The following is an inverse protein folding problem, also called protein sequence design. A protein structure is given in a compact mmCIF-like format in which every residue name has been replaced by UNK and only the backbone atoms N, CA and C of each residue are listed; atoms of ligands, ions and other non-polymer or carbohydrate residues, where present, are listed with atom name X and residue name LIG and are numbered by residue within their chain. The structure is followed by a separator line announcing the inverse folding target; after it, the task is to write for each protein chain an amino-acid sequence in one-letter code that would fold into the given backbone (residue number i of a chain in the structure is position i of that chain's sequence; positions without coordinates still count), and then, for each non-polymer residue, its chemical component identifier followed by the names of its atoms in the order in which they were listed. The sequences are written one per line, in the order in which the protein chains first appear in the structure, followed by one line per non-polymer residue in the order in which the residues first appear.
data_IF_241838085035
#
_entry.id   IF_241838085035
#
_cell.length_a   1.000
_cell.length_b   1.000
_cell.length_c   1.000
_cell.angle_alpha   90.00
_cell.angle_beta   90.00
_cell.angle_gamma   90.00
#
_symmetry.space_group_name_H-M   'P 1'
#
loop_
_entity.id
_entity.type
_entity.pdbx_description
1 polymer ?
#
# COMPACT_ATOMS: atom_id res chain seq x y z
N UNK A 1 -3.73 -23.77 -6.50
CA UNK A 1 -2.98 -22.87 -7.11
C UNK A 1 -1.11 -22.85 -6.25
N UNK A 2 -0.05 -23.10 -6.57
CA UNK A 2 1.10 -23.02 -6.27
C UNK A 2 1.81 -21.50 -6.31
N UNK A 3 1.86 -21.06 -4.97
CA UNK A 3 2.30 -19.68 -4.46
C UNK A 3 3.73 -19.72 -5.37
N UNK A 4 4.27 -18.58 -6.49
CA UNK A 4 4.89 -18.85 -6.93
C UNK A 4 6.27 -17.97 -6.66
N UNK A 5 6.19 -16.99 -5.90
CA UNK A 5 6.96 -16.40 -4.95
C UNK A 5 5.95 -15.58 -4.17
N UNK A 6 7.15 -14.25 -3.31
CA UNK A 6 6.11 -13.49 -1.98
C UNK A 6 5.58 -12.04 -2.71
N UNK A 7 4.19 -11.98 -2.09
CA UNK A 7 3.94 -10.79 -2.53
C UNK A 7 3.63 -9.98 -1.67
N UNK A 8 4.23 -8.86 -1.89
CA UNK A 8 3.83 -7.69 -0.95
C UNK A 8 2.66 -6.53 -1.45
N UNK A 9 2.38 -6.17 -0.29
CA UNK A 9 1.28 -4.91 -0.31
C UNK A 9 1.61 -3.80 0.60
N UNK A 10 1.83 -2.91 -0.67
CA UNK A 10 2.19 -1.77 -0.27
C UNK A 10 0.92 -0.47 0.15
N UNK A 11 0.66 -0.61 1.49
CA UNK A 11 -0.48 -0.26 1.94
C UNK A 11 -0.18 1.58 2.11
N UNK A 12 -1.04 2.02 1.50
CA UNK A 12 -1.00 3.52 1.44
C UNK A 12 -1.89 4.32 2.13
N UNK A 13 -2.47 5.18 2.87
CA UNK A 13 -3.35 5.68 2.80
C UNK A 13 -3.86 6.26 1.72
N UNK A 14 -5.06 6.55 1.57
CA UNK A 14 -6.25 6.93 0.36
C UNK A 14 -6.43 8.34 0.17
N UNK A 15 -6.05 9.53 1.32
CA UNK A 15 -5.73 10.56 1.62
C UNK A 15 -4.46 10.89 0.83
N UNK A 16 -3.44 10.17 0.97
CA UNK A 16 -2.35 10.22 0.52
C UNK A 16 -1.63 10.21 -1.00
N UNK A 17 -2.67 8.78 -1.74
CA UNK A 17 -2.88 8.45 -2.81
C UNK A 17 -4.01 9.30 -3.82
N UNK A 18 -4.96 10.20 -2.77
CA UNK A 18 -5.84 10.99 -3.76
C UNK A 18 -4.60 12.59 -3.66
N UNK A 19 -4.37 13.03 -2.63
CA UNK A 19 -3.40 14.24 -3.58
C UNK A 19 -2.29 13.84 -3.90
N UNK A 20 -1.89 13.04 -4.54
CA UNK A 20 -0.41 12.94 -5.60
C UNK A 20 -1.25 12.41 -6.79
N UNK A 21 -2.56 11.86 -6.97
CA UNK A 21 -3.15 12.23 -7.89
C UNK A 21 -3.88 13.82 -8.54
N UNK A 22 -4.41 14.15 -7.77
CA UNK A 22 -5.02 15.66 -7.91
C UNK A 22 -3.63 16.34 -8.19
N UNK A 23 -2.29 16.60 -7.43
CA UNK A 23 -1.55 16.91 -7.48
C UNK A 23 -0.53 16.86 -9.77
N UNK A 24 -1.21 15.72 -10.07
CA UNK A 24 -0.74 15.07 -11.41
C UNK A 24 -1.35 15.57 -12.45
N UNK A 25 -3.00 16.03 -11.88
CA UNK A 25 -3.90 16.31 -12.92
C UNK A 25 -4.63 14.89 -13.14
N UNK A 26 -5.76 14.85 -13.37
CA UNK A 26 -6.74 13.68 -13.43
C UNK A 26 -6.57 13.49 -15.36
N UNK A 27 -6.12 13.94 -15.99
CA UNK A 27 -5.95 14.08 -17.59
C UNK A 27 -4.79 12.96 -17.94
N UNK A 28 -3.83 12.14 -17.17
CA UNK A 28 -2.92 11.25 -17.10
C UNK A 28 -3.27 10.07 -16.77
N UNK A 29 -4.43 9.67 -16.36
CA UNK A 29 -5.59 8.89 -15.57
C UNK A 29 -6.84 8.88 -15.98
N UNK A 30 -6.83 8.13 -16.84
CA UNK A 30 -8.64 7.92 -17.64
C UNK A 30 -9.96 7.39 -16.99
N UNK A 31 -9.39 6.59 -15.87
CA UNK A 31 -9.88 5.91 -15.02
C UNK A 31 -10.92 7.02 -13.75
N UNK A 32 -10.15 8.23 -13.74
CA UNK A 32 -10.82 9.07 -12.54
C UNK A 32 -11.53 10.23 -13.32
N UNK A 33 -12.05 10.02 -14.28
CA UNK A 33 -12.71 11.15 -14.77
C UNK A 33 -14.12 11.04 -15.15
N UNK A 34 -14.71 10.80 -14.04
CA UNK A 34 -15.94 11.23 -13.66
C UNK A 34 -16.64 12.32 -12.91
N UNK A 35 -18.02 13.28 -13.19
CA UNK A 35 -18.40 14.25 -12.80
C UNK A 35 -18.01 15.55 -12.55
N UNK A 36 -18.73 16.57 -12.04
CA UNK A 36 -18.26 17.74 -11.29
C UNK A 36 -17.84 18.18 -10.04
N UNK A 37 -16.54 18.65 -9.68
CA UNK A 37 -15.99 18.51 -8.17
C UNK A 37 -14.46 18.61 -8.18
N UNK A 38 -13.98 19.15 -6.71
CA UNK A 38 -12.01 18.76 -7.25
C UNK A 38 -11.54 18.00 -7.31
N UNK A 39 -10.37 18.09 -8.34
CA UNK A 39 -9.94 16.83 -8.29
C UNK A 39 -9.29 15.96 -6.97
N UNK A 40 -8.96 16.54 -5.90
CA UNK A 40 -9.24 15.50 -4.24
C UNK A 40 -9.84 14.72 -4.17
N UNK A 41 -11.09 15.16 -4.00
CA UNK A 41 -12.47 14.75 -3.67
C UNK A 41 -12.95 13.30 -5.02
N UNK A 42 -12.75 13.83 -5.60
CA UNK A 42 -13.02 12.67 -7.08
C UNK A 42 -12.32 11.69 -6.56
N UNK A 43 -10.83 11.78 -6.46
CA UNK A 43 -9.63 10.56 -6.38
C UNK A 43 -9.83 10.11 -5.11
N UNK A 44 -10.20 10.29 -4.03
CA UNK A 44 -10.52 9.83 -2.68
C UNK A 44 -11.79 8.84 -2.57
N UNK A 45 -12.99 9.67 -3.29
CA UNK A 45 -14.20 8.37 -3.39
C UNK A 45 -13.64 7.26 -4.55
N UNK A 46 -13.30 7.79 -5.42
CA UNK A 46 -12.84 6.24 -6.77
C UNK A 46 -11.88 5.68 -5.79
N UNK A 47 -11.00 5.78 -5.12
CA UNK A 47 -9.94 4.87 -4.53
C UNK A 47 -10.69 4.16 -3.17
N UNK A 48 -11.61 4.65 -2.82
CA UNK A 48 -12.61 3.84 -1.62
C UNK A 48 -13.13 3.11 -2.31
N UNK A 49 -13.85 3.28 -3.04
CA UNK A 49 -14.78 2.40 -3.60
C UNK A 49 -13.69 1.38 -4.10
N UNK A 50 -12.94 1.51 -4.64
CA UNK A 50 -12.15 0.71 -5.57
C UNK A 50 -11.12 -0.32 -4.32
N UNK A 51 -10.96 0.53 -3.22
CA UNK A 51 -10.51 -0.74 -2.06
C UNK A 51 -11.45 -1.46 -1.22
N UNK A 52 -12.54 -1.00 -1.36
CA UNK A 52 -13.49 -2.24 -0.56
C UNK A 52 -13.84 -3.07 -1.31
N UNK A 53 -13.53 -2.85 -2.63
CA UNK A 53 -13.92 -4.29 -4.11
C UNK A 53 -12.29 -4.79 -3.42
N UNK A 54 -11.33 -4.42 -3.62
CA UNK A 54 -9.87 -4.85 -3.80
C UNK A 54 -9.11 -5.39 -2.93
N UNK A 55 -9.67 -4.52 -1.69
CA UNK A 55 -8.55 -4.58 -0.28
C UNK A 55 -8.58 -6.02 0.56
N UNK A 56 -9.73 -6.73 0.49
CA UNK A 56 -10.11 -8.46 0.49
C UNK A 56 -8.64 -8.79 0.00
N UNK A 57 -8.45 -8.68 -0.92
CA UNK A 57 -7.41 -9.49 -1.89
C UNK A 57 -6.05 -9.10 -1.96
N UNK A 58 -6.20 -7.82 -1.71
CA UNK A 58 -4.47 -6.97 -1.07
C UNK A 58 -3.76 -7.37 0.39
N UNK A 59 -4.54 -7.75 1.02
CA UNK A 59 -4.87 -8.40 2.44
C UNK A 59 -4.39 -9.86 2.15
N UNK A 60 -4.42 -10.52 1.15
CA UNK A 60 -4.33 -11.82 1.25
C UNK A 60 -2.49 -12.04 0.74
N UNK A 61 -2.00 -10.67 0.57
CA UNK A 61 0.08 -10.84 0.43
C UNK A 61 0.45 -11.70 1.68
N UNK A 62 1.91 -11.90 1.14
CA UNK A 62 2.57 -12.00 2.18
C UNK A 62 2.90 -11.67 3.27
N UNK A 63 3.44 -10.20 2.66
CA UNK A 63 3.96 -9.03 3.92
C UNK A 63 2.67 -7.95 3.25
N UNK A 64 2.75 -7.08 4.43
CA UNK A 64 2.46 -6.12 4.12
C UNK A 64 2.90 -4.49 4.83
N UNK A 65 3.47 -3.88 3.70
CA UNK A 65 4.02 -2.41 4.01
C UNK A 65 3.61 -1.41 4.21
N UNK A 66 2.86 -0.76 5.93
CA UNK A 66 1.88 0.33 6.08
C UNK A 66 2.95 1.69 5.62
N UNK A 67 2.99 2.45 4.78
CA UNK A 67 3.44 3.85 4.91
C UNK A 67 2.87 4.84 6.26
N UNK A 68 1.73 4.27 6.89
CA UNK A 68 1.49 5.00 8.04
C UNK A 68 2.18 4.95 8.93
N UNK A 69 2.49 3.96 9.23
CA UNK A 69 3.71 2.70 10.29
C UNK A 69 5.17 3.69 10.06
N UNK A 70 5.48 3.33 8.87
CA UNK A 70 7.14 3.97 8.51
C UNK A 70 7.17 5.30 8.81
N UNK A 71 6.53 6.18 8.41
CA UNK A 71 6.00 7.62 8.76
C UNK A 71 5.90 7.26 10.33
N UNK A 72 5.22 7.08 11.22
CA UNK A 72 5.29 7.08 12.25
C UNK A 72 6.25 6.52 12.90
N UNK A 73 7.48 5.43 12.70
CA UNK A 73 9.00 5.10 12.83
C UNK A 73 9.64 6.13 12.60
N UNK A 74 9.60 6.95 11.56
CA UNK A 74 11.01 7.24 11.55
C UNK A 74 11.06 9.29 11.93
N UNK A 75 9.22 9.27 12.00
CA UNK A 75 8.76 10.98 12.67
C UNK A 75 8.41 11.52 11.75
N UNK A 76 7.84 11.25 10.87
CA UNK A 76 7.57 11.82 9.72
C UNK A 76 5.91 12.23 10.12
N UNK A 77 5.70 13.85 9.46
CA UNK A 77 4.19 14.22 9.58
C UNK A 77 3.18 13.78 8.49
N UNK A 78 3.86 13.53 7.33
CA UNK A 78 3.22 12.87 6.41
C UNK A 78 3.97 11.87 5.74
N UNK A 79 3.36 10.95 5.05
CA UNK A 79 3.65 9.57 3.92
C UNK A 79 4.01 10.15 2.77
N UNK A 80 4.07 11.26 2.63
CA UNK A 80 4.94 12.10 1.50
C UNK A 80 6.02 12.36 1.48
N UNK A 81 6.33 12.45 2.82
CA UNK A 81 7.91 12.33 2.79
C UNK A 81 8.51 11.26 2.87
N UNK A 82 8.03 10.25 3.15
CA UNK A 82 8.88 8.98 2.70
C UNK A 82 9.25 8.81 1.56
N UNK A 83 10.92 8.89 1.20
CA UNK A 83 11.46 8.19 0.23
C UNK A 83 11.44 6.81 -0.13
N UNK A 84 11.64 6.45 -1.24
CA UNK A 84 10.98 5.44 -2.28
C UNK A 84 12.85 3.98 -1.34
N UNK A 85 13.54 4.57 -1.05
CA UNK A 85 14.73 3.74 -0.12
C UNK A 85 13.87 3.07 1.33
N UNK A 86 13.40 4.30 1.98
CA UNK A 86 12.57 4.02 3.20
C UNK A 86 11.90 2.87 3.18
N UNK A 87 10.46 3.14 2.03
CA UNK A 87 9.76 2.03 1.70
C UNK A 87 10.24 0.72 1.18
N UNK A 88 11.49 0.41 0.71
CA UNK A 88 11.88 -0.38 -0.16
C UNK A 88 13.06 -1.49 1.48
N UNK A 89 13.57 -0.70 2.03
CA UNK A 89 13.82 -1.05 3.41
C UNK A 89 12.73 -1.61 4.22
N UNK A 90 12.03 -1.23 4.40
CA UNK A 90 10.73 -1.83 5.19
C UNK A 90 9.80 -2.85 4.32
N UNK A 91 10.12 -2.96 3.26
CA UNK A 91 9.66 -4.01 2.07
C UNK A 91 10.13 -5.13 2.52
N UNK A 92 11.66 -5.21 2.34
CA UNK A 92 12.80 -6.21 2.91
C UNK A 92 12.67 -6.78 4.33
N UNK A 93 11.97 -6.05 5.25
CA UNK A 93 12.34 -6.16 6.76
C UNK A 93 10.82 -6.91 6.84
N UNK A 94 9.66 -6.67 5.96
CA UNK A 94 8.48 -7.20 6.40
C UNK A 94 8.87 -8.80 5.39
N UNK A 95 9.42 -9.19 4.51
CA UNK A 95 9.92 -10.44 3.80
C UNK A 95 10.34 -10.54 5.01
N UNK A 96 11.92 -10.72 5.74
CA UNK A 96 12.63 -11.12 6.62
C UNK A 96 11.50 -11.43 7.60
N UNK A 97 10.51 -10.89 7.88
CA UNK A 97 9.75 -11.99 9.25
C UNK A 97 8.78 -12.39 8.63
N UNK A 98 8.42 -12.37 7.58
CA UNK A 98 7.08 -13.61 7.38
C UNK A 98 7.53 -14.79 6.40
N UNK A 99 9.13 -14.67 6.47
CA UNK A 99 10.15 -15.67 6.15
C UNK A 99 10.54 -16.30 7.23
N UNK A 100 11.21 -15.82 8.46
CA UNK A 100 10.94 -16.52 9.51
C UNK A 100 10.01 -16.93 10.53
N UNK A 101 8.44 -16.84 10.56
CA UNK A 101 8.01 -17.21 10.76
C UNK A 101 6.76 -18.79 10.32
N UNK A 102 7.83 -18.53 8.38
CA UNK A 102 7.78 -19.92 7.39
C UNK A 102 8.02 -20.80 8.16
N UNK A 103 9.62 -20.24 8.33
CA UNK A 103 10.10 -21.29 8.39
C UNK A 103 10.24 -21.93 10.08
N UNK A 104 9.54 -21.16 10.74
CA UNK A 104 9.03 -21.00 12.64
C UNK A 104 7.98 -21.99 12.73
N UNK A 105 6.72 -22.21 11.86
CA UNK A 105 6.11 -22.94 11.71
C UNK A 105 6.08 -24.25 11.03
N UNK A 106 7.12 -24.47 10.04
CA UNK A 106 7.92 -25.81 9.44
C UNK A 106 8.40 -26.31 10.59
N UNK A 107 9.04 -25.98 11.48
CA UNK A 107 9.88 -26.65 12.48
C UNK A 107 9.16 -26.97 13.91
N UNK A 108 7.63 -25.84 14.27
CA UNK A 108 7.17 -26.86 15.41
C UNK A 108 6.13 -27.85 14.83
N UNK A 109 5.80 -28.44 13.43
CA UNK A 109 4.88 -28.89 12.79
C UNK A 109 5.51 -30.43 12.53
N UNK A 110 6.77 -30.36 12.87
CA UNK A 110 7.37 -32.18 13.27
C UNK A 110 7.80 -32.45 15.07
#
# INVERSE_FOLDING_TARGET
MQKKGIVVWLDVPLEALAQRIAAVGTHSRPLLHYEDGDPYTKALKRLSYLLEQRGKNYAKANARVSLEEIAGKLGYRDVSDLTPTEIAIEALEQIEVYLKEEDGMAIAGL
#
